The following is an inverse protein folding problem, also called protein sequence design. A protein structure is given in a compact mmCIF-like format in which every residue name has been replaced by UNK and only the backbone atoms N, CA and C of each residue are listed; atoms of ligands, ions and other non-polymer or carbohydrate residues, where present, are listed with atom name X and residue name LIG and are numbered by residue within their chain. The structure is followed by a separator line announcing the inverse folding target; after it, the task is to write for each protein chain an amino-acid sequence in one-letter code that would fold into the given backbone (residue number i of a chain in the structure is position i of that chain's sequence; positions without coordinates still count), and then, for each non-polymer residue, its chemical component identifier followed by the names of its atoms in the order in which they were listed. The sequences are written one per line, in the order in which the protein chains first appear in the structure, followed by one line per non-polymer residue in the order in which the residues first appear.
data_IF_268960060072
#
_entry.id   IF_268960060072
#
_cell.length_a   1.000
_cell.length_b   1.000
_cell.length_c   1.000
_cell.angle_alpha   90.00
_cell.angle_beta   90.00
_cell.angle_gamma   90.00
#
_symmetry.space_group_name_H-M   'P 1'
#
loop_
_entity.id
_entity.type
_entity.pdbx_description
1 polymer ?
#
# COMPACT_ATOMS: atom_id res chain seq x y z
N UNK A 1 -32.36 10.26 16.12
CA UNK A 1 -31.87 12.01 16.65
C UNK A 1 -31.58 12.41 15.09
N UNK A 2 -31.94 13.15 14.96
CA UNK A 2 -31.69 13.95 13.14
C UNK A 2 -30.22 14.24 13.83
N UNK A 3 -29.19 14.42 13.19
CA UNK A 3 -27.79 14.77 13.62
C UNK A 3 -27.69 16.26 12.82
N UNK A 4 -27.24 17.17 13.40
CA UNK A 4 -27.09 18.58 12.80
C UNK A 4 -25.41 18.59 12.24
N UNK A 5 -25.47 18.51 10.81
CA UNK A 5 -24.38 18.36 10.44
C UNK A 5 -24.20 20.09 9.90
N UNK A 6 -23.37 20.61 11.30
CA UNK A 6 -22.58 21.68 10.86
C UNK A 6 -21.43 21.88 9.67
N UNK A 7 -21.93 23.07 8.71
CA UNK A 7 -20.93 23.10 7.61
C UNK A 7 -19.53 23.63 8.45
N UNK A 8 -18.42 23.29 8.02
CA UNK A 8 -16.97 24.14 8.49
C UNK A 8 -17.01 25.29 8.01
N UNK A 9 -16.50 26.00 8.86
CA UNK A 9 -16.14 27.48 8.11
C UNK A 9 -14.87 27.71 7.06
N UNK A 10 -14.99 28.76 6.13
CA UNK A 10 -13.56 28.30 5.20
C UNK A 10 -12.47 28.68 5.55
N UNK A 11 -12.26 28.41 6.96
CA UNK A 11 -10.59 28.86 7.43
C UNK A 11 -10.65 28.10 8.27
N UNK A 12 -11.57 26.91 8.48
CA UNK A 12 -11.65 25.70 10.06
C UNK A 12 -10.42 24.78 9.27
N UNK A 13 -9.26 24.61 10.07
CA UNK A 13 -8.43 23.57 9.67
C UNK A 13 -9.19 22.40 9.64
N UNK A 14 -9.58 22.25 8.93
CA UNK A 14 -9.83 20.60 8.23
C UNK A 14 -8.87 19.37 8.68
N UNK A 15 -9.13 18.72 9.64
CA UNK A 15 -8.44 17.71 10.19
C UNK A 15 -8.88 16.30 9.13
N UNK A 16 -7.62 16.18 8.23
CA UNK A 16 -7.64 15.13 7.25
C UNK A 16 -9.06 14.39 6.68
N UNK A 17 -9.74 15.63 5.93
CA UNK A 17 -11.07 15.40 5.02
C UNK A 17 -11.73 14.44 4.86
N UNK A 18 -12.65 14.42 4.38
CA UNK A 18 -13.46 13.37 4.39
C UNK A 18 -13.38 12.16 4.02
N UNK A 19 -13.99 11.24 4.59
CA UNK A 19 -13.71 9.67 4.57
C UNK A 19 -13.59 9.00 2.85
N UNK A 20 -14.18 9.68 2.45
CA UNK A 20 -14.35 9.55 0.93
C UNK A 20 -13.02 9.93 0.10
N UNK A 21 -12.66 11.19 0.35
CA UNK A 21 -10.90 11.48 -0.09
C UNK A 21 -10.14 10.87 0.20
N UNK A 22 -9.97 10.39 1.39
CA UNK A 22 -9.10 9.90 2.34
C UNK A 22 -8.85 8.13 1.95
N UNK A 23 -9.84 7.05 1.02
CA UNK A 23 -10.13 6.26 0.91
C UNK A 23 -9.55 6.40 -0.26
N UNK A 24 -9.76 7.43 -1.50
CA UNK A 24 -9.28 7.55 -2.83
C UNK A 24 -7.73 7.60 -2.91
N UNK A 25 -7.04 8.78 -1.71
CA UNK A 25 -5.95 8.87 -1.83
C UNK A 25 -5.44 7.71 -1.17
N UNK A 26 -5.75 7.21 -0.06
CA UNK A 26 -4.94 5.63 0.30
C UNK A 26 -4.84 3.89 -0.95
N UNK A 27 -6.11 4.27 -1.76
CA UNK A 27 -6.36 3.75 -3.08
C UNK A 27 -5.20 3.81 -3.72
N UNK A 28 -4.74 5.45 -4.27
CA UNK A 28 -3.46 5.58 -4.85
C UNK A 28 -2.14 5.01 -4.18
N UNK A 29 -2.27 5.78 -3.08
CA UNK A 29 -0.71 5.17 -2.27
C UNK A 29 -0.27 3.75 -2.27
N UNK A 30 -1.20 3.08 -1.93
CA UNK A 30 -1.28 1.31 -2.13
C UNK A 30 -1.01 1.25 -3.59
N UNK A 31 -1.63 1.75 -4.97
CA UNK A 31 -0.87 1.08 -5.78
C UNK A 31 0.55 1.29 -6.35
N UNK A 32 1.03 2.82 -5.79
CA UNK A 32 2.42 3.42 -5.55
C UNK A 32 3.14 2.50 -4.81
N UNK A 33 3.13 2.16 -3.68
CA UNK A 33 3.82 1.81 -3.00
C UNK A 33 3.74 -0.17 -3.06
N UNK A 34 2.77 -0.36 -3.50
CA UNK A 34 3.19 -2.17 -4.57
C UNK A 34 3.85 -1.94 -5.61
N UNK A 35 4.06 -1.14 -6.22
CA UNK A 35 5.00 -1.29 -7.24
C UNK A 35 6.41 -1.04 -6.93
N UNK A 36 6.81 0.32 -6.21
CA UNK A 36 7.65 0.42 -5.34
C UNK A 36 8.44 -0.57 -4.80
N UNK A 37 7.68 -1.29 -4.02
CA UNK A 37 8.23 -2.39 -3.50
C UNK A 37 8.82 -3.28 -4.27
N UNK A 38 8.24 -3.83 -5.20
CA UNK A 38 8.65 -5.04 -6.13
C UNK A 38 9.44 -4.50 -7.01
N UNK A 39 9.93 -3.14 -7.74
CA UNK A 39 10.64 -2.98 -7.91
C UNK A 39 11.98 -2.90 -6.99
N UNK A 40 11.98 -2.64 -5.81
CA UNK A 40 13.33 -2.70 -5.01
C UNK A 40 13.78 -3.93 -4.27
N UNK A 41 12.23 -4.61 -4.68
CA UNK A 41 12.65 -6.09 -4.00
C UNK A 41 13.65 -6.79 -5.45
N UNK A 42 12.90 -6.68 -6.31
CA UNK A 42 13.73 -7.33 -7.26
C UNK A 42 15.27 -6.73 -7.43
N UNK A 43 15.26 -5.20 -7.20
CA UNK A 43 16.87 -4.84 -7.29
C UNK A 43 17.91 -5.60 -6.08
N UNK A 44 17.26 -5.83 -4.99
CA UNK A 44 17.84 -6.32 -3.74
C UNK A 44 17.76 -7.53 -4.30
N UNK A 45 17.14 -8.55 -5.06
CA UNK A 45 16.92 -10.05 -4.90
C UNK A 45 18.27 -10.14 -6.17
N UNK A 46 18.43 -9.65 -7.00
CA UNK A 46 19.20 -9.50 -8.13
C UNK A 46 20.74 -9.05 -7.22
N UNK A 47 21.02 -7.71 -6.90
CA UNK A 47 22.08 -8.02 -5.54
C UNK A 47 22.66 -8.49 -5.33
N UNK A 48 21.77 -9.28 -4.26
CA UNK A 48 22.22 -10.54 -3.67
C UNK A 48 22.27 -11.82 -4.08
N UNK A 49 21.98 -12.71 -5.38
CA UNK A 49 22.41 -13.20 -6.50
C UNK A 49 23.51 -13.16 -7.17
N UNK A 50 24.26 -11.31 -7.41
CA UNK A 50 25.40 -11.39 -8.08
C UNK A 50 26.44 -11.55 -7.24
N UNK A 51 27.97 -11.38 -7.62
CA UNK A 51 28.94 -11.31 -7.20
C UNK A 51 29.16 -9.88 -6.20
N UNK A 52 28.92 -9.79 -4.72
CA UNK A 52 30.05 -10.90 -4.42
C UNK A 52 29.28 -12.43 -3.41
N UNK A 53 28.24 -11.73 -3.58
CA UNK A 53 27.18 -12.88 -2.41
C UNK A 53 26.74 -14.19 -3.15
N UNK A 54 26.26 -14.11 -4.42
CA UNK A 54 25.77 -15.42 -5.49
C UNK A 54 25.02 -16.24 -3.78
N UNK A 55 23.67 -15.71 -4.04
CA UNK A 55 23.30 -16.30 -2.71
C UNK A 55 22.35 -17.38 -3.21
N UNK A 56 22.12 -17.45 -4.97
CA UNK A 56 21.01 -18.42 -5.60
C UNK A 56 19.94 -18.28 -4.66
N UNK A 57 19.68 -17.27 -4.53
CA UNK A 57 17.86 -17.13 -4.12
C UNK A 57 17.24 -16.80 -5.34
N UNK A 58 15.62 -18.01 -4.84
CA UNK A 58 14.89 -17.97 -5.49
C UNK A 58 13.66 -16.85 -5.45
N UNK A 59 13.29 -16.24 -6.39
CA UNK A 59 12.25 -15.37 -6.26
C UNK A 59 11.40 -15.26 -4.88
N UNK A 60 10.62 -16.49 -4.89
CA UNK A 60 9.77 -16.13 -3.42
C UNK A 60 10.61 -16.56 -2.28
N UNK A 61 11.87 -16.73 -2.05
CA UNK A 61 12.82 -17.12 -0.91
C UNK A 61 12.93 -15.65 -0.24
N UNK A 62 13.02 -14.73 -0.40
CA UNK A 62 12.39 -13.16 0.13
C UNK A 62 11.11 -12.60 0.49
N UNK A 63 10.29 -13.02 -0.45
CA UNK A 63 9.24 -12.28 -0.07
C UNK A 63 8.53 -13.01 1.02
N UNK A 64 7.45 -12.38 1.63
CA UNK A 64 6.85 -12.68 2.50
C UNK A 64 5.18 -11.72 2.13
N UNK A 65 4.10 -12.51 2.42
CA UNK A 65 2.81 -11.52 1.59
C UNK A 65 1.77 -11.27 2.55
N UNK A 66 2.06 -11.44 3.77
CA UNK A 66 1.28 -10.87 4.89
C UNK A 66 2.00 -10.13 6.18
N UNK A 67 2.67 -9.24 5.65
CA UNK A 67 3.95 -7.86 6.70
C UNK A 67 3.02 -7.15 8.27
N UNK A 68 1.96 -7.33 8.50
CA UNK A 68 1.15 -7.19 9.32
C UNK A 68 2.01 -6.82 10.58
N UNK A 69 3.32 -7.33 10.92
CA UNK A 69 3.97 -7.44 12.06
C UNK A 69 5.43 -7.14 12.07
N UNK A 70 5.62 -6.57 10.84
CA UNK A 70 7.00 -6.39 10.63
C UNK A 70 7.54 -5.27 10.65
N UNK A 71 6.79 -4.03 11.20
CA UNK A 71 7.06 -2.99 10.88
C UNK A 71 6.76 -1.84 11.71
N UNK A 72 6.38 -1.45 13.29
CA UNK A 72 5.74 -0.84 13.95
C UNK A 72 4.29 -1.08 14.74
N UNK A 73 4.44 -1.53 15.86
CA UNK A 73 3.05 -1.58 16.43
C UNK A 73 1.85 -0.45 16.09
N UNK A 74 1.23 -0.48 14.69
CA UNK A 74 0.67 -0.05 14.36
C UNK A 74 -0.30 1.02 15.30
N UNK A 75 -0.58 2.43 15.34
CA UNK A 75 -1.24 2.91 16.45
C UNK A 75 -2.34 2.43 16.20
N UNK A 76 -3.34 2.50 16.99
CA UNK A 76 -4.53 2.32 17.54
C UNK A 76 -5.29 3.23 18.15
N UNK A 77 -6.63 4.21 17.83
CA UNK A 77 -7.22 5.11 18.24
C UNK A 77 -8.73 4.19 18.72
N UNK A 78 -8.82 4.19 20.53
CA UNK A 78 -10.01 3.71 20.88
C UNK A 78 -10.85 5.21 21.43
N UNK A 79 -10.40 6.06 21.20
CA UNK A 79 -11.63 7.43 21.83
C UNK A 79 -12.72 6.76 21.45
N UNK A 80 -13.49 7.43 22.45
CA UNK A 80 -15.19 7.16 22.50
C UNK A 80 -15.68 8.67 22.10
N UNK A 81 -15.09 9.93 22.17
CA UNK A 81 -15.83 11.02 21.79
C UNK A 81 -15.67 11.50 20.26
N UNK A 82 -15.29 10.46 19.76
CA UNK A 82 -15.40 10.36 18.21
C UNK A 82 -16.64 9.76 17.66
N UNK A 83 -17.13 9.58 16.64
CA UNK A 83 -18.30 8.98 15.79
C UNK A 83 -17.93 7.41 15.71
N UNK A 84 -18.84 6.54 16.24
CA UNK A 84 -18.72 5.11 15.89
C UNK A 84 -19.26 5.07 14.35
N UNK A 85 -18.20 4.19 13.82
CA UNK A 85 -18.02 3.46 12.54
C UNK A 85 -19.25 3.05 12.52
N UNK A 86 -20.82 3.04 11.58
CA UNK A 86 -21.70 2.32 11.18
C UNK A 86 -22.06 2.04 10.15
N UNK A 87 -21.78 0.58 9.93
CA UNK A 87 -21.63 -0.09 8.61
C UNK A 87 -22.91 0.19 7.99
N UNK A 88 -23.90 0.22 8.51
CA UNK A 88 -25.20 0.49 7.97
C UNK A 88 -25.68 2.22 7.23
N UNK A 89 -24.47 2.93 7.37
CA UNK A 89 -25.05 4.23 6.73
C UNK A 89 -24.32 4.70 5.69
N UNK A 90 -24.71 4.45 4.83
CA UNK A 90 -24.10 5.17 3.52
C UNK A 90 -23.60 6.40 3.42
N UNK A 91 -23.96 7.54 4.14
CA UNK A 91 -23.33 8.46 4.49
C UNK A 91 -22.36 8.97 5.33
N UNK A 92 -21.72 7.40 5.79
CA UNK A 92 -20.34 7.29 6.99
C UNK A 92 -18.97 7.82 5.95
N UNK A 93 -19.03 7.73 4.65
CA UNK A 93 -17.98 8.15 3.64
C UNK A 93 -18.04 10.01 3.77
N UNK A 94 -18.71 10.69 3.76
CA UNK A 94 -18.67 12.28 4.28
C UNK A 94 -18.11 12.76 5.73
N UNK A 95 -18.38 11.47 6.60
CA UNK A 95 -17.45 12.15 7.55
C UNK A 95 -16.15 11.85 7.70
N UNK A 96 -15.80 12.90 8.72
CA UNK A 96 -14.23 13.18 8.99
C UNK A 96 -13.54 11.69 9.26
N UNK A 97 -12.55 11.75 8.43
CA UNK A 97 -11.87 10.58 8.28
C UNK A 97 -10.86 10.18 9.71
N UNK A 98 -10.50 11.65 9.86
CA UNK A 98 -10.04 12.19 11.72
C UNK A 98 -10.73 11.80 12.83
N UNK A 99 -12.12 11.73 12.65
CA UNK A 99 -13.30 12.17 13.78
C UNK A 99 -13.56 10.56 13.94
N UNK A 100 -13.47 9.89 13.78
CA UNK A 100 -13.73 8.05 14.10
C UNK A 100 -13.15 7.61 15.78
N UNK A 101 -13.81 6.84 16.15
CA UNK A 101 -13.59 6.53 17.28
C UNK A 101 -12.67 5.07 17.63
N UNK A 102 -13.01 4.60 16.69
CA UNK A 102 -12.10 3.37 15.81
C UNK A 102 -11.23 3.55 14.67
N UNK A 103 -9.79 3.49 15.10
CA UNK A 103 -8.89 3.59 13.72
C UNK A 103 -7.81 2.61 13.99
N UNK A 104 -7.02 2.07 12.93
CA UNK A 104 -6.45 1.38 12.78
C UNK A 104 -5.47 1.78 11.65
N UNK A 105 -4.15 1.44 11.93
CA UNK A 105 -2.90 1.81 11.11
C UNK A 105 -3.07 0.96 9.88
N UNK A 106 -3.55 1.68 8.72
CA UNK A 106 -4.03 0.61 7.45
C UNK A 106 -2.76 0.64 6.74
N UNK A 107 -1.95 -0.36 5.88
CA UNK A 107 -0.84 -0.17 5.40
C UNK A 107 -1.12 0.38 4.14
N UNK A 108 -0.02 0.57 3.22
CA UNK A 108 0.02 1.41 1.84
C UNK A 108 0.30 -0.24 1.26
N UNK A 109 1.38 -0.74 1.51
CA UNK A 109 1.46 -2.46 0.88
C UNK A 109 2.17 -2.82 2.34
N UNK A 110 1.34 -4.28 2.18
CA UNK A 110 1.29 -5.31 3.38
C UNK A 110 1.95 -6.84 2.80
N UNK A 111 3.09 -6.43 1.65
CA UNK A 111 4.56 -7.30 1.71
C UNK A 111 5.17 -6.96 2.24
N UNK A 112 6.53 -8.07 2.41
CA UNK A 112 7.68 -7.92 3.31
C UNK A 112 8.34 -8.82 3.19
N UNK A 113 9.61 -8.92 3.79
CA UNK A 113 10.34 -9.69 3.86
C UNK A 113 10.66 -10.85 4.46
N UNK A 114 10.94 -11.84 4.06
CA UNK A 114 10.98 -12.95 5.10
C UNK A 114 11.61 -13.23 6.22
N UNK A 115 11.01 -13.46 7.44
CA UNK A 115 11.78 -13.17 8.80
C UNK A 115 13.18 -13.94 8.85
N UNK A 116 13.33 -15.42 8.40
CA UNK A 116 14.47 -16.02 8.02
C UNK A 116 15.55 -15.04 7.52
N UNK A 117 15.35 -14.44 6.67
CA UNK A 117 16.23 -13.83 6.02
C UNK A 117 16.76 -12.26 6.01
N UNK A 118 16.05 -11.61 7.37
CA UNK A 118 16.50 -10.48 7.94
C UNK A 118 17.79 -10.55 8.50
N UNK A 119 18.20 -11.07 9.34
CA UNK A 119 19.68 -10.92 9.73
C UNK A 119 20.25 -10.82 9.10
N UNK A 120 20.12 -12.04 7.89
CA UNK A 120 21.36 -12.09 7.04
C UNK A 120 21.24 -11.02 5.98
N UNK A 121 20.31 -10.12 5.89
CA UNK A 121 19.94 -8.94 4.97
C UNK A 121 20.93 -8.03 5.94
N UNK A 122 20.24 -8.03 7.11
CA UNK A 122 21.29 -6.21 8.08
C UNK A 122 22.19 -6.70 7.93
N UNK A 123 23.25 -8.14 8.23
CA UNK A 123 24.53 -8.19 7.99
C UNK A 123 25.12 -7.88 6.92
N UNK A 124 24.45 -8.55 5.53
CA UNK A 124 25.37 -7.97 4.59
C UNK A 124 25.25 -5.79 4.49
N UNK A 125 23.68 -5.81 4.07
CA UNK A 125 23.57 -4.27 4.96
C UNK A 125 24.60 -3.21 5.54
N UNK A 126 24.88 -3.94 6.85
CA UNK A 126 26.18 -3.28 7.52
C UNK A 126 27.29 -3.09 6.61
N UNK A 127 27.65 -4.03 5.29
CA UNK A 127 29.12 -3.83 4.69
C UNK A 127 28.57 -3.01 3.03
N UNK A 128 27.72 -3.46 2.30
CA UNK A 128 26.87 -3.05 1.24
C UNK A 128 25.49 -2.14 1.54
N UNK A 129 26.50 -0.36 0.85
CA UNK A 129 25.34 0.35 0.99
C UNK A 129 24.29 0.42 0.03
N UNK A 130 24.59 -0.39 -1.40
CA UNK A 130 23.30 -0.79 -2.28
C UNK A 130 22.21 -1.51 -1.54
N UNK A 131 22.81 -2.83 -0.67
CA UNK A 131 22.15 -3.73 -0.53
C UNK A 131 21.25 -2.87 1.30
N UNK A 132 21.93 -2.17 1.76
CA UNK A 132 21.45 -1.11 2.92
C UNK A 132 20.06 -0.33 2.31
N UNK A 133 20.16 0.41 1.35
CA UNK A 133 19.53 1.78 0.43
C UNK A 133 18.20 0.80 -0.12
N UNK A 134 18.49 -0.35 -0.68
CA UNK A 134 17.49 -1.24 -0.94
C UNK A 134 16.88 -1.72 0.13
N UNK A 135 17.47 -2.67 0.93
CA UNK A 135 16.67 -2.79 2.33
C UNK A 135 15.59 -2.04 3.32
N UNK A 136 16.38 -0.42 3.42
CA UNK A 136 15.95 0.19 3.88
C UNK A 136 14.54 1.51 3.08
N UNK A 137 14.38 0.98 1.70
CA UNK A 137 13.25 1.14 1.22
C UNK A 137 12.40 0.43 0.92
N UNK A 138 12.54 -1.16 1.41
CA UNK A 138 11.43 -2.34 1.56
C UNK A 138 10.72 -1.79 2.39
N UNK A 139 11.69 -1.82 3.53
CA UNK A 139 11.26 -1.53 5.11
C UNK A 139 10.07 -0.63 5.02
N UNK A 140 10.89 0.84 5.02
CA UNK A 140 9.76 2.17 4.82
C UNK A 140 8.61 1.75 3.97
N UNK A 141 8.91 1.79 2.92
CA UNK A 141 7.15 1.19 1.97
C UNK A 141 6.48 0.00 2.83
N UNK A 142 6.93 -0.91 3.80
CA UNK A 142 6.09 -1.70 4.33
C UNK A 142 5.80 -0.90 5.47
N UNK A 143 6.45 -0.29 5.94
CA UNK A 143 6.33 0.58 7.42
C UNK A 143 5.06 1.83 6.87
N UNK A 144 5.07 2.45 5.72
CA UNK A 144 3.82 3.38 5.81
C UNK A 144 2.77 3.18 5.81
N UNK A 145 1.83 3.87 6.84
CA UNK A 145 0.31 3.73 6.57
C UNK A 145 0.01 4.95 7.05
N UNK A 146 -1.46 4.90 6.96
CA UNK A 146 -2.57 5.75 7.39
C UNK A 146 -3.35 5.23 8.27
N UNK A 147 -3.91 6.50 9.28
CA UNK A 147 -5.16 5.83 10.05
C UNK A 147 -6.17 5.67 9.19
N UNK A 148 -6.85 5.12 9.79
CA UNK A 148 -7.98 4.67 8.83
C UNK A 148 -9.22 3.95 9.60
N UNK A 149 -10.72 4.23 9.68
CA UNK A 149 -11.52 3.45 10.90
C UNK A 149 -11.20 1.75 10.60
N UNK A 150 -11.21 1.50 11.65
CA UNK A 150 -10.70 -0.14 11.80
C UNK A 150 -11.54 -1.12 10.90
N UNK A 151 -12.70 -1.23 10.68
CA UNK A 151 -14.10 -1.45 9.64
C UNK A 151 -13.35 -1.72 8.26
N UNK A 152 -12.47 -0.48 7.97
CA UNK A 152 -12.36 -0.32 6.38
C UNK A 152 -11.13 -1.08 6.30
N UNK A 153 -10.04 -1.10 7.63
CA UNK A 153 -9.21 -1.84 7.57
C UNK A 153 -9.19 -3.67 7.54
N UNK A 154 -9.91 -3.55 8.70
CA UNK A 154 -10.30 -5.50 8.44
C UNK A 154 -11.56 -5.98 7.36
N UNK A 155 -11.99 -4.92 6.79
CA UNK A 155 -12.43 -5.24 5.35
C UNK A 155 -11.90 -5.03 4.29
N UNK A 156 -12.22 -3.85 4.05
CA UNK A 156 -12.06 -3.53 1.84
C UNK A 156 -10.63 -3.79 1.80
N UNK A 157 -9.52 -3.32 2.51
CA UNK A 157 -8.29 -3.14 2.67
C UNK A 157 -7.29 -4.72 2.92
N UNK A 158 -8.05 -5.33 3.56
CA UNK A 158 -7.23 -7.17 3.85
C UNK A 158 -7.95 -7.77 2.36
N UNK A 159 -8.74 -7.20 1.33
CA UNK A 159 -9.48 -8.05 0.46
C UNK A 159 -8.03 -8.01 -0.63
N UNK A 160 -7.28 -6.49 -0.38
CA UNK A 160 -6.43 -6.09 -1.48
C UNK A 160 -5.31 -6.12 -1.13
N UNK A 161 -4.97 -6.35 0.14
CA UNK A 161 -3.46 -6.91 0.87
C UNK A 161 -3.56 -8.50 0.16
N UNK A 162 -4.99 -9.53 0.15
CA UNK A 162 -4.81 -10.52 -0.16
C UNK A 162 -4.11 -10.84 -1.49
N UNK A 163 -5.14 -9.68 -2.42
CA UNK A 163 -4.85 -9.70 -3.84
C UNK A 163 -3.66 -9.21 -4.06
N UNK A 164 -3.08 -8.22 -3.24
CA UNK A 164 -1.32 -7.55 -4.00
C UNK A 164 -0.27 -8.87 -2.90
N UNK A 165 -0.35 -10.11 -2.44
CA UNK A 165 0.46 -11.11 -2.34
C UNK A 165 0.28 -12.10 -3.25
N UNK A 166 -0.93 -11.94 -4.49
CA UNK A 166 -0.83 -13.17 -5.37
C UNK A 166 -0.50 -12.63 -6.46
N UNK A 167 -1.14 -11.35 -6.76
CA UNK A 167 -0.35 -10.50 -7.90
C UNK A 167 1.25 -10.72 -7.85
N UNK A 168 2.21 -9.86 -6.50
CA UNK A 168 2.96 -9.46 -6.16
C UNK A 168 3.87 -11.26 -6.62
N UNK A 169 3.07 -11.98 -6.25
CA UNK A 169 3.85 -13.67 -6.59
C UNK A 169 3.95 -13.93 -8.22
N UNK A 170 2.92 -13.86 -8.91
CA UNK A 170 2.69 -13.70 -10.22
C UNK A 170 3.67 -13.01 -10.72
N UNK A 171 3.90 -11.46 -10.29
CA UNK A 171 4.67 -11.09 -11.28
C UNK A 171 6.49 -11.28 -10.77
N UNK A 172 6.48 -11.21 -9.79
CA UNK A 172 7.71 -11.71 -9.65
C UNK A 172 8.55 -13.10 -10.44
N UNK A 173 7.41 -14.34 -10.50
CA UNK A 173 7.64 -14.97 -10.86
C UNK A 173 7.72 -15.13 -12.71
N UNK A 174 7.07 -14.30 -12.67
CA UNK A 174 7.51 -13.94 -14.63
C UNK A 174 8.88 -13.87 -15.25
N UNK A 175 9.52 -13.13 -14.44
CA UNK A 175 10.93 -12.72 -14.78
C UNK A 175 10.57 -11.38 -15.52
N UNK A 176 9.52 -10.95 -15.42
CA UNK A 176 9.49 -9.39 -16.49
C UNK A 176 9.29 -8.62 -15.47
N UNK A 177 9.96 -7.02 -16.02
CA UNK A 177 10.04 -6.00 -15.18
C UNK A 177 8.81 -5.70 -14.20
N UNK A 178 9.02 -5.28 -12.98
CA UNK A 178 7.82 -5.22 -11.83
C UNK A 178 6.85 -4.13 -12.49
N UNK A 179 7.17 -2.68 -12.54
CA UNK A 179 6.99 -1.65 -13.43
C UNK A 179 6.66 -2.00 -14.71
N UNK A 180 5.21 -2.22 -15.36
CA UNK A 180 4.95 -2.05 -16.60
C UNK A 180 3.07 -1.72 -16.58
N UNK A 181 3.63 -0.88 -17.94
CA UNK A 181 1.50 -0.17 -18.25
C UNK A 181 0.83 -1.55 -18.32
N UNK A 182 1.38 -2.94 -18.35
CA UNK A 182 0.46 -4.13 -18.85
C UNK A 182 0.33 -5.06 -17.32
N UNK A 183 1.10 -4.89 -16.36
CA UNK A 183 1.10 -4.63 -14.62
C UNK A 183 0.00 -3.86 -14.18
N UNK A 184 0.40 -2.57 -14.78
CA UNK A 184 -0.41 -1.59 -13.72
C UNK A 184 -2.29 -1.56 -14.43
N UNK A 185 -2.50 -2.23 -15.52
CA UNK A 185 -3.91 -2.72 -16.25
C UNK A 185 -4.08 -3.94 -15.14
N UNK A 186 -3.38 -4.95 -15.25
CA UNK A 186 -3.56 -6.34 -14.32
C UNK A 186 -4.08 -5.44 -12.90
N UNK A 187 -3.55 -4.72 -12.36
CA UNK A 187 -3.24 -4.84 -10.65
C UNK A 187 -4.79 -3.77 -11.20
N UNK A 188 -5.32 -2.29 -12.00
CA UNK A 188 -6.54 -2.39 -11.93
C UNK A 188 -8.09 -3.17 -12.30
N UNK A 189 -7.49 -3.83 -12.76
CA UNK A 189 -8.81 -4.75 -13.34
C UNK A 189 -8.80 -6.04 -11.89
N UNK A 190 -7.84 -6.90 -11.45
CA UNK A 190 -7.93 -7.18 -10.20
C UNK A 190 -8.31 -6.51 -9.03
N UNK A 191 -8.06 -5.40 -8.53
CA UNK A 191 -8.49 -4.56 -7.76
C UNK A 191 -9.61 -4.17 -7.99
N UNK A 192 -10.47 -3.97 -9.10
CA UNK A 192 -11.78 -3.68 -9.61
C UNK A 192 -12.69 -4.57 -9.17
N UNK A 193 -12.35 -6.18 -9.51
CA UNK A 193 -12.56 -7.41 -9.55
C UNK A 193 -12.87 -7.92 -7.99
N UNK A 194 -11.76 -7.68 -7.16
CA UNK A 194 -12.08 -8.07 -6.17
C UNK A 194 -12.70 -7.33 -5.08
N UNK A 195 -12.99 -6.28 -5.28
CA UNK A 195 -13.79 -5.03 -4.82
C UNK A 195 -15.00 -4.98 -4.94
N UNK A 196 -15.43 -5.87 -6.22
CA UNK A 196 -16.94 -5.72 -6.46
C UNK A 196 -17.58 -6.82 -5.86
N UNK A 197 -16.48 -8.17 -5.67
CA UNK A 197 -17.08 -9.34 -5.09
C UNK A 197 -17.54 -9.08 -3.53
N UNK A 198 -16.16 -8.47 -2.85
CA UNK A 198 -16.68 -8.03 -1.92
C UNK A 198 -17.69 -7.30 -1.76
N UNK A 199 -17.77 -5.99 -2.28
CA UNK A 199 -19.34 -5.28 -2.14
C UNK A 199 -20.11 -5.75 -2.50
N UNK A 200 -20.68 -7.18 -3.48
CA UNK A 200 -21.87 -7.39 -3.89
C UNK A 200 -22.06 -8.61 -2.28
N UNK A 201 -20.98 -8.84 -1.39
CA UNK A 201 -21.24 -9.62 -0.24
C UNK A 201 -21.88 -8.83 0.72
N UNK A 202 -21.00 -7.73 0.57
CA UNK A 202 -21.38 -6.62 2.13
C UNK A 202 -22.81 -5.80 1.59
N UNK A 203 -23.07 -5.29 0.55
CA UNK A 203 -24.35 -5.35 0.29
C UNK A 203 -25.49 -6.02 0.56
N UNK A 204 -25.55 -7.77 0.27
CA UNK A 204 -26.60 -8.79 1.19
C UNK A 204 -26.46 -8.95 2.27
N UNK A 205 -25.32 -8.41 2.91
CA UNK A 205 -25.88 -8.19 4.58
C UNK A 205 -25.93 -7.15 5.14
N UNK A 206 -26.98 -5.83 4.10
CA UNK A 206 -26.93 -4.47 4.30
C UNK A 206 -25.86 -3.46 5.29
N UNK A 207 -24.77 -3.84 4.74
CA UNK A 207 -23.52 -2.97 5.12
C UNK A 207 -22.95 -2.11 4.48
N UNK A 208 -24.12 -1.17 3.78
CA UNK A 208 -24.38 0.22 2.41
C UNK A 208 -22.89 0.96 3.08
N UNK A 209 -22.54 0.84 4.49
CA UNK A 209 -21.78 2.16 4.64
C UNK A 209 -20.09 1.56 4.40
N UNK A 210 -19.38 0.48 3.85
CA UNK A 210 -18.92 -0.70 3.87
C UNK A 210 -19.25 -0.25 2.50
N UNK A 211 -20.41 -0.69 1.90
CA UNK A 211 -20.24 -0.23 0.31
C UNK A 211 -19.82 0.66 -0.42
N UNK A 212 -20.36 1.53 0.23
CA UNK A 212 -19.67 3.04 0.12
C UNK A 212 -18.46 2.88 -0.07
N UNK A 213 -17.55 2.85 1.34
CA UNK A 213 -16.12 3.06 1.46
C UNK A 213 -15.67 1.74 0.17
N UNK A 214 -15.99 0.78 -0.47
CA UNK A 214 -15.46 0.29 -1.31
C UNK A 214 -16.04 0.86 -2.46
N UNK A 215 -17.19 1.31 -2.97
CA UNK A 215 -16.95 2.49 -4.30
C UNK A 215 -15.77 3.60 -4.13
N UNK A 216 -15.76 4.53 -3.06
CA UNK A 216 -14.84 5.12 -3.33
C UNK A 216 -13.19 4.76 -3.35
N UNK A 217 -12.98 3.64 -3.15
CA UNK A 217 -11.99 3.15 -3.30
C UNK A 217 -11.53 2.40 -5.08
N UNK A 218 -12.99 1.93 -5.45
CA UNK A 218 -13.15 2.38 -7.09
C UNK A 218 -12.99 3.33 -7.65
N UNK A 219 -13.29 4.38 -7.55
CA UNK A 219 -13.60 5.65 -8.22
C UNK A 219 -11.96 5.84 -8.60
N UNK A 220 -11.22 5.37 -8.01
CA UNK A 220 -9.29 5.61 -8.20
C UNK A 220 -9.11 4.82 -9.48
N UNK A 221 -9.88 4.00 -8.88
CA UNK A 221 -8.71 2.83 -10.14
C UNK A 221 -9.16 3.18 -11.21
N UNK A 222 -10.87 3.42 -11.58
CA UNK A 222 -11.39 3.85 -12.50
C UNK A 222 -11.33 5.13 -13.38
N UNK A 223 -10.82 5.95 -12.99
CA UNK A 223 -10.58 7.34 -13.26
C UNK A 223 -9.30 7.86 -12.78
N UNK A 224 -8.57 7.18 -12.48
CA UNK A 224 -7.23 7.87 -12.38
C UNK A 224 -6.12 6.73 -12.97
N UNK A 225 -6.39 5.72 -13.78
CA UNK A 225 -5.39 4.85 -14.03
C UNK A 225 -4.34 5.51 -14.90
N UNK A 226 -4.40 6.77 -15.57
CA UNK A 226 -3.16 7.36 -16.52
C UNK A 226 -2.34 8.23 -15.77
N UNK A 227 -2.91 9.13 -14.57
CA UNK A 227 -2.36 9.71 -13.74
C UNK A 227 -1.40 8.94 -13.00
N UNK A 228 -2.12 7.97 -12.25
CA UNK A 228 -1.62 6.81 -11.61
C UNK A 228 0.06 5.90 -12.06
N UNK A 229 -0.17 6.22 -13.94
CA UNK A 229 0.90 5.37 -14.23
C UNK A 229 1.74 6.64 -14.36
N UNK A 230 1.83 7.68 -15.30
CA UNK A 230 2.14 9.05 -14.98
C UNK A 230 3.20 9.19 -13.97
N UNK A 231 2.40 9.44 -12.84
CA UNK A 231 3.13 9.50 -11.33
C UNK A 231 3.86 8.26 -10.96
N UNK A 232 3.37 6.77 -11.29
CA UNK A 232 4.27 5.94 -10.72
C UNK A 232 5.75 6.41 -11.32
N UNK A 233 5.43 6.15 -12.47
CA UNK A 233 6.66 6.59 -13.62
C UNK A 233 7.79 7.56 -13.65
N UNK A 234 6.69 8.85 -13.07
CA UNK A 234 7.72 10.03 -12.72
C UNK A 234 8.41 9.85 -11.63
N UNK A 235 7.59 9.08 -10.35
CA UNK A 235 8.02 8.70 -8.99
C UNK A 235 9.32 8.35 -9.07
N UNK A 236 8.92 7.09 -9.97
CA UNK A 236 9.37 6.25 -10.78
C UNK A 236 11.59 6.57 -10.97
N UNK A 237 11.05 7.43 -11.99
CA UNK A 237 12.60 8.05 -12.32
C UNK A 237 13.19 9.37 -10.83
N UNK A 238 12.23 9.70 -9.98
CA UNK A 238 12.62 10.80 -9.46
C UNK A 238 13.21 9.79 -7.78
N UNK A 239 12.34 8.81 -7.61
CA UNK A 239 13.00 8.26 -6.28
C UNK A 239 14.38 7.51 -6.45
N UNK A 240 14.01 6.28 -7.85
CA UNK A 240 15.12 5.67 -8.35
C UNK A 240 16.55 6.55 -8.79
N UNK A 241 16.33 7.43 -9.27
CA UNK A 241 17.45 8.38 -9.60
C UNK A 241 18.08 9.05 -8.41
N UNK A 242 16.96 9.76 -7.40
CA UNK A 242 18.20 9.76 -5.96
C UNK A 242 18.68 9.21 -5.32
N UNK A 243 17.75 7.61 -5.33
CA UNK A 243 18.50 6.36 -4.85
C UNK A 243 19.74 6.15 -5.43
N UNK A 244 20.02 6.16 -6.80
CA UNK A 244 20.99 5.50 -7.93
C UNK A 244 22.08 7.10 -7.72
N UNK A 245 22.02 8.40 -7.27
CA UNK A 245 22.64 9.05 -7.76
C UNK A 245 23.50 9.40 -6.22
N UNK A 246 22.86 8.81 -5.18
CA UNK A 246 23.56 8.42 -3.94
C UNK A 246 24.62 7.29 -3.96
N UNK A 247 24.18 6.34 -5.09
CA UNK A 247 24.89 5.53 -5.03
C UNK A 247 26.05 5.74 -5.98
N UNK A 248 26.03 6.47 -6.98
CA UNK A 248 26.53 7.16 -8.29
C UNK A 248 27.92 7.73 -7.65
N UNK A 249 28.56 7.43 -6.62
CA UNK A 249 30.27 7.22 -6.72
C UNK A 249 30.90 6.24 -6.84
N UNK A 250 30.02 5.25 -7.52
CA UNK A 250 30.66 4.04 -7.79
C UNK A 250 29.51 2.92 -9.00
N UNK A 251 30.17 3.08 -10.44
CA UNK A 251 29.40 2.01 -10.98
C UNK A 251 27.63 2.21 -11.25
N UNK A 252 27.07 2.34 -12.33
CA UNK A 252 25.47 2.17 -13.12
C UNK A 252 25.36 0.07 -13.05
N UNK A 253 24.17 -0.34 -12.90
CA UNK A 253 23.76 -0.98 -13.49
C UNK A 253 22.64 -0.99 -14.14
N UNK A 254 22.56 -1.26 -15.39
CA UNK A 254 22.43 -1.35 -16.46
C UNK A 254 20.71 -2.44 -16.63
N UNK A 255 19.44 -1.70 -15.76
CA UNK A 255 18.48 -2.61 -15.80
C UNK A 255 17.83 -2.41 -17.14
#
# INVERSE_FOLDING_TARGET
MCREKSEATSGALVLGGSLKDELRRHAYERCRHFFLYLFYYRALLAKLNAPPYSLGLKPQDLLYVNATHQIDEGYRSTDTDYYAFDAKDANIIDKSCAACGRMDAAHFCNLGIDAGMRSKLAAIASKDKVVFCFYECLKTICGNTRLLPQRVNIGPDKCIDRFHGELATAIIKSGKPPLSSAHLKEYLQGAAKVFAEYSDTQQKKGNLGIVACVEAYCECYKHDGDDLWSMLYGNYISECSISLYQLSAGDFITL
#
